data_IF_062513091461
#
_entry.id   IF_062513091461
#
_cell.length_a   1.000
_cell.length_b   1.000
_cell.length_c   1.000
_cell.angle_alpha   90.00
_cell.angle_beta   90.00
_cell.angle_gamma   90.00
#
_symmetry.space_group_name_H-M   'P 1'
#
loop_
_entity.id
_entity.type
_entity.pdbx_description
1 polymer ?
#
# COMPACT_ATOMS: atom_id res chain seq x y z
N UNK A 1 -8.69 17.31 -0.23
CA UNK A 1 -10.02 16.44 0.61
C UNK A 1 -9.97 16.98 1.91
N UNK A 2 -10.84 16.65 2.92
CA UNK A 2 -10.66 17.09 4.97
C UNK A 2 -10.25 15.49 5.02
N UNK A 3 -9.61 15.70 6.14
CA UNK A 3 -8.86 14.60 6.85
C UNK A 3 -10.99 14.04 7.22
N UNK A 4 -10.77 12.29 6.93
CA UNK A 4 -12.16 11.55 7.28
C UNK A 4 -11.31 10.26 7.93
N UNK A 5 -11.77 9.87 8.92
CA UNK A 5 -11.42 9.08 10.15
C UNK A 5 -12.71 7.66 9.93
N UNK A 6 -12.26 6.92 9.50
CA UNK A 6 -13.09 5.44 9.68
C UNK A 6 -13.00 4.51 10.87
N UNK A 7 -14.00 3.91 11.57
CA UNK A 7 -12.77 2.91 12.47
C UNK A 7 -13.78 1.74 13.02
N UNK A 8 -13.91 0.70 12.62
CA UNK A 8 -14.08 -0.55 13.27
C UNK A 8 -13.48 -1.52 14.13
N UNK A 9 -14.22 -2.40 14.82
CA UNK A 9 -12.98 -3.48 15.17
C UNK A 9 -13.11 -5.02 14.40
N UNK A 10 -12.13 -5.24 13.87
CA UNK A 10 -11.41 -6.31 13.22
C UNK A 10 -10.79 -7.44 14.02
N UNK A 11 -11.02 -8.72 14.37
CA UNK A 11 -10.54 -9.33 15.09
C UNK A 11 -9.81 -9.42 16.09
N UNK A 12 -10.50 -8.33 17.05
CA UNK A 12 -10.70 -8.28 18.39
C UNK A 12 -9.89 -7.00 18.09
N UNK A 13 -9.47 -6.60 17.25
CA UNK A 13 -8.50 -5.38 17.42
C UNK A 13 -9.21 -3.94 16.56
N UNK A 14 -8.98 -2.74 17.31
CA UNK A 14 -9.14 -1.58 16.56
C UNK A 14 -8.45 -1.21 14.90
N UNK A 15 -9.40 -1.34 14.06
CA UNK A 15 -9.00 -0.91 12.23
C UNK A 15 -9.51 0.54 11.96
N UNK A 16 -8.48 1.17 11.88
CA UNK A 16 -8.83 3.05 12.01
C UNK A 16 -8.41 2.94 10.49
N UNK A 17 -9.17 3.67 9.43
CA UNK A 17 -8.99 4.27 8.17
C UNK A 17 -8.46 5.42 8.03
N UNK A 18 -7.41 6.28 7.21
CA UNK A 18 -7.52 8.10 7.17
C UNK A 18 -7.26 7.96 5.97
N UNK A 19 -8.12 9.15 5.25
CA UNK A 19 -7.78 9.31 4.03
C UNK A 19 -8.00 10.95 4.36
N UNK A 20 -7.60 11.56 3.13
CA UNK A 20 -7.39 13.22 2.53
C UNK A 20 -6.40 13.98 3.56
N UNK A 21 -5.63 13.48 4.28
CA UNK A 21 -4.42 13.81 5.17
C UNK A 21 -3.06 13.98 4.06
N UNK A 22 -2.60 12.66 3.72
CA UNK A 22 -1.22 12.29 3.86
C UNK A 22 -1.40 12.07 1.91
N UNK A 23 -0.32 12.16 1.52
CA UNK A 23 -0.32 12.10 0.07
C UNK A 23 -1.16 12.60 -1.03
N UNK A 24 -1.58 13.96 -0.64
CA UNK A 24 -3.16 14.61 -1.36
C UNK A 24 -2.14 14.73 -3.12
N UNK A 25 -1.13 14.19 -3.34
CA UNK A 25 -1.21 14.44 -4.83
C UNK A 25 -1.03 12.65 -5.46
N UNK A 26 -1.51 12.15 -5.25
CA UNK A 26 -1.91 10.53 -5.89
C UNK A 26 -3.21 10.65 -6.09
N UNK A 27 -3.66 9.93 -6.80
CA UNK A 27 -4.76 9.57 -7.50
C UNK A 27 -5.57 9.12 -6.35
N UNK A 28 -5.34 8.22 -5.33
CA UNK A 28 -6.03 7.72 -3.99
C UNK A 28 -4.63 7.48 -3.08
N UNK A 29 -4.87 7.60 -1.68
CA UNK A 29 -4.16 7.72 -0.34
C UNK A 29 -5.08 7.13 0.97
N UNK A 30 -4.14 6.43 1.16
CA UNK A 30 -5.16 5.41 2.37
C UNK A 30 -4.17 5.42 3.67
N UNK A 31 -4.25 5.40 4.63
CA UNK A 31 -3.14 5.22 5.47
C UNK A 31 -4.40 4.32 6.88
N UNK A 32 -3.60 3.01 6.70
CA UNK A 32 -4.41 1.95 7.71
C UNK A 32 -3.67 1.85 8.98
N UNK A 33 -4.30 1.62 10.22
CA UNK A 33 -3.90 1.32 10.90
C UNK A 33 -4.49 0.30 11.52
N UNK A 34 -3.69 -0.81 12.10
CA UNK A 34 -4.21 -2.10 12.26
C UNK A 34 -3.60 -2.54 14.10
N UNK A 35 -4.77 -2.39 15.09
CA UNK A 35 -3.61 -2.44 16.41
C UNK A 35 -2.37 -1.23 16.05
N UNK A 36 -1.50 -1.19 16.46
CA UNK A 36 -0.38 -0.56 16.36
C UNK A 36 0.46 -0.36 14.80
N UNK A 37 -0.08 -1.73 13.90
CA UNK A 37 0.85 -1.69 12.53
C UNK A 37 0.28 -0.26 11.97
N UNK A 38 0.51 0.60 11.01
CA UNK A 38 0.67 1.84 10.28
C UNK A 38 1.15 1.82 8.85
N UNK A 39 0.43 1.15 7.53
CA UNK A 39 0.49 1.32 6.49
C UNK A 39 0.15 2.29 5.62
N UNK A 40 0.93 3.04 5.14
CA UNK A 40 0.50 4.34 4.13
C UNK A 40 0.44 3.22 2.81
N UNK A 41 -0.79 3.37 2.31
CA UNK A 41 -0.62 2.69 0.37
C UNK A 41 -1.61 3.67 -0.25
N UNK A 42 -0.74 4.29 -1.47
CA UNK A 42 -1.47 5.13 -2.29
C UNK A 42 -1.24 4.09 -3.72
N UNK A 43 -2.33 4.73 -4.60
CA UNK A 43 -1.99 4.26 -5.85
C UNK A 43 -2.68 5.37 -6.83
N UNK A 44 -1.44 5.36 -8.48
CA UNK A 44 -1.47 6.49 -9.12
C UNK A 44 -1.24 5.82 -10.12
N UNK A 45 -2.35 6.24 -11.13
CA UNK A 45 -2.24 6.10 -12.16
C UNK A 45 -2.08 7.17 -13.93
N UNK A 46 -1.14 6.74 -14.62
CA UNK A 46 -0.91 7.72 -15.78
C UNK A 46 -1.75 8.37 -16.55
N UNK A 47 -1.82 9.43 -16.74
CA UNK A 47 -2.95 10.08 -17.61
C UNK A 47 -2.77 9.72 -19.28
N UNK A 48 -1.83 9.10 -19.75
CA UNK A 48 -1.46 8.43 -20.47
C UNK A 48 -1.36 7.23 -20.73
N UNK A 49 -1.79 6.50 -21.81
CA UNK A 49 -1.91 5.17 -22.12
C UNK A 49 -0.40 4.84 -22.45
N UNK A 50 -0.32 3.95 -21.61
CA UNK A 50 0.94 2.90 -21.89
C UNK A 50 0.81 2.65 -23.85
N UNK A 51 2.28 2.47 -24.58
CA UNK A 51 2.73 2.53 -25.60
C UNK A 51 2.61 0.89 -25.43
N UNK A 52 2.94 -0.17 -24.85
CA UNK A 52 2.98 -1.60 -24.30
C UNK A 52 1.57 -2.29 -24.71
N UNK A 53 1.26 -3.61 -25.50
CA UNK A 53 0.34 -4.27 -25.99
C UNK A 53 -0.24 -4.87 -24.16
N UNK A 54 0.05 -4.71 -23.30
CA UNK A 54 -0.56 -5.30 -21.95
C UNK A 54 -0.54 -4.11 -20.81
N UNK A 55 -1.78 -4.45 -19.38
CA UNK A 55 -1.74 -4.23 -18.82
C UNK A 55 -0.35 -3.91 -17.57
N UNK A 56 0.15 -2.64 -17.36
CA UNK A 56 1.45 -2.42 -16.51
C UNK A 56 0.91 -1.91 -15.45
N UNK A 57 0.13 -2.75 -14.26
CA UNK A 57 0.52 -2.92 -13.32
C UNK A 57 1.72 -3.11 -12.09
N UNK A 58 2.09 -2.33 -11.33
CA UNK A 58 2.95 -2.51 -10.39
C UNK A 58 2.42 -2.44 -8.95
N UNK A 59 2.81 -3.51 -8.11
CA UNK A 59 2.59 -3.33 -7.19
C UNK A 59 4.21 -3.41 -5.85
N UNK A 60 4.01 -2.50 -5.08
CA UNK A 60 5.66 -2.62 -4.28
C UNK A 60 4.99 -2.20 -3.06
N UNK A 61 5.65 -3.18 -1.82
CA UNK A 61 5.41 -3.27 -0.76
C UNK A 61 6.77 -2.97 0.08
N UNK A 62 6.99 -1.86 1.00
CA UNK A 62 8.45 -0.92 1.08
C UNK A 62 8.28 -1.60 3.09
N UNK A 63 8.96 -2.44 3.43
CA UNK A 63 8.92 -2.27 4.84
C UNK A 63 10.15 -1.51 5.30
N UNK A 64 9.96 -0.53 6.06
CA UNK A 64 10.81 0.76 6.61
C UNK A 64 11.62 0.55 7.70
N UNK A 65 12.77 0.22 8.42
CA UNK A 65 13.25 -0.16 9.45
C UNK A 65 13.05 0.61 10.51
N UNK A 66 12.86 1.75 10.74
CA UNK A 66 11.99 2.77 11.32
C UNK A 66 11.01 1.78 12.21
N UNK A 67 10.74 1.33 11.18
CA UNK A 67 8.96 1.14 11.41
C UNK A 67 8.56 0.24 12.98
N UNK A 68 9.83 -0.59 12.71
CA UNK A 68 10.17 -1.67 14.06
C UNK A 68 11.23 -1.02 15.22
N UNK A 69 11.48 0.28 14.71
CA UNK A 69 12.59 1.20 15.84
C UNK A 69 13.71 0.69 15.61
N UNK A 70 14.11 0.20 14.52
CA UNK A 70 15.65 -0.26 14.24
C UNK A 70 16.14 0.37 13.10
N UNK A 71 17.51 0.71 13.31
CA UNK A 71 18.25 1.40 12.15
C UNK A 71 18.94 0.35 11.41
N UNK A 72 18.84 0.52 9.98
CA UNK A 72 19.80 -0.57 8.58
C UNK A 72 20.68 -0.93 9.00
N UNK A 73 21.19 -2.00 8.92
CA UNK A 73 22.20 -2.58 9.10
C UNK A 73 23.08 -2.62 8.20
N UNK A 74 24.48 -3.00 8.16
CA UNK A 74 25.06 -2.93 6.85
C UNK A 74 26.21 -1.53 6.51
N UNK A 75 26.99 -1.46 5.77
CA UNK A 75 27.56 -0.56 4.79
C UNK A 75 27.16 0.59 4.58
N UNK A 76 25.84 0.49 3.65
CA UNK A 76 24.96 1.20 3.52
C UNK A 76 23.65 1.60 4.37
N UNK A 77 23.60 2.29 5.16
CA UNK A 77 22.50 2.58 6.14
C UNK A 77 21.65 3.33 5.60
N UNK A 78 20.46 2.23 4.93
CA UNK A 78 19.73 2.44 4.12
C UNK A 78 19.03 1.34 3.69
N UNK A 79 17.40 1.31 3.72
CA UNK A 79 17.09 0.01 2.96
C UNK A 79 17.11 0.01 1.72
N UNK A 80 17.69 -1.21 0.99
CA UNK A 80 18.02 -1.84 0.12
C UNK A 80 16.46 -2.09 -0.96
N UNK A 81 17.20 -3.29 -1.38
CA UNK A 81 16.16 -3.97 -2.45
C UNK A 81 15.02 -4.87 -1.67
N UNK A 82 13.67 -4.59 -1.81
CA UNK A 82 13.27 -5.40 -1.26
C UNK A 82 13.08 -6.69 -1.08
N UNK A 83 12.99 -7.35 0.29
CA UNK A 83 13.15 -8.44 0.98
C UNK A 83 12.21 -9.67 -0.25
N UNK A 84 12.30 -10.96 0.59
CA UNK A 84 11.39 -11.64 -0.34
C UNK A 84 10.13 -11.81 0.56
N UNK A 85 9.87 -11.93 1.03
CA UNK A 85 8.44 -11.23 2.36
C UNK A 85 8.24 -9.97 1.86
N UNK A 86 8.83 -9.54 1.64
CA UNK A 86 8.24 -7.93 0.83
C UNK A 86 7.23 -8.33 -0.64
N UNK A 87 8.48 -8.77 -1.17
CA UNK A 87 7.95 -9.19 -3.05
C UNK A 87 6.80 -10.59 -3.20
N UNK A 88 6.75 -11.00 -1.42
CA UNK A 88 5.72 -12.35 -1.85
C UNK A 88 4.61 -11.49 -1.14
N UNK A 89 4.73 -10.45 -0.55
CA UNK A 89 3.50 -9.87 -0.03
C UNK A 89 2.85 -8.91 -1.27
N UNK A 90 3.45 -8.26 -1.69
CA UNK A 90 3.51 -7.52 -3.52
C UNK A 90 2.88 -8.36 -4.23
N UNK A 91 2.89 -9.59 -4.26
CA UNK A 91 2.37 -10.38 -5.22
C UNK A 91 1.13 -10.84 -4.87
N UNK A 92 1.25 -11.03 -3.25
CA UNK A 92 -0.39 -11.32 -2.36
C UNK A 92 -0.91 -10.25 -3.07
N UNK A 93 -1.00 -8.41 -2.84
CA UNK A 93 -1.48 -8.10 -3.74
C UNK A 93 -1.74 -7.85 -4.65
N UNK A 94 -1.33 -8.00 -5.41
CA UNK A 94 -1.38 -8.02 -7.34
C UNK A 94 -2.45 -8.77 -7.87
N UNK A 95 -2.27 -10.04 -7.44
CA UNK A 95 -3.19 -11.37 -7.72
C UNK A 95 -4.45 -11.13 -7.50
N UNK A 96 -4.82 -10.61 -6.65
CA UNK A 96 -6.82 -10.03 -6.59
C UNK A 96 -6.72 -9.02 -7.22
N UNK A 97 -5.70 -7.94 -6.96
CA UNK A 97 -6.39 -6.84 -8.20
C UNK A 97 -6.21 -6.46 -9.27
N UNK A 98 -5.36 -7.31 -9.79
CA UNK A 98 -5.29 -7.33 -12.03
C UNK A 98 -6.30 -7.86 -12.20
N UNK A 99 -7.19 -9.00 -11.99
CA UNK A 99 -8.46 -9.16 -12.66
C UNK A 99 -9.30 -7.98 -12.40
N UNK A 100 -9.64 -7.68 -12.12
CA UNK A 100 -10.48 -6.39 -11.65
C UNK A 100 -10.78 -4.97 -12.65
N UNK A 101 -9.27 -5.09 -12.95
CA UNK A 101 -9.42 -4.09 -14.25
C UNK A 101 -10.30 -4.56 -15.23
N UNK A 102 -10.64 -3.26 -16.24
CA UNK A 102 -11.80 -3.66 -17.46
C UNK A 102 -10.67 -4.43 -18.08
N UNK A 103 -11.15 -4.89 -19.36
CA UNK A 103 -10.41 -5.68 -20.38
C UNK A 103 -9.71 -4.40 -21.50
N UNK A 104 -8.69 -4.58 -21.84
CA UNK A 104 -7.98 -3.61 -22.56
C UNK A 104 -7.65 -2.44 -21.64
N UNK A 105 -7.78 -2.41 -20.73
CA UNK A 105 -6.97 -1.08 -19.73
C UNK A 105 -5.40 -1.18 -19.99
N UNK A 106 -4.87 0.27 -20.50
CA UNK A 106 -3.16 0.04 -20.29
C UNK A 106 -2.57 1.43 -20.04
N UNK A 107 -3.29 2.04 -19.10
CA UNK A 107 -2.72 3.02 -17.81
C UNK A 107 -1.82 2.56 -17.38
N UNK A 108 -0.95 3.09 -17.03
CA UNK A 108 -0.17 2.68 -16.37
C UNK A 108 -0.39 2.83 -14.86
N UNK A 109 -0.59 2.12 -13.85
CA UNK A 109 -1.07 1.94 -12.61
C UNK A 109 0.20 1.74 -11.47
N UNK A 110 0.41 2.22 -10.45
CA UNK A 110 1.02 1.75 -9.52
C UNK A 110 0.30 2.04 -7.97
N UNK A 111 0.80 0.62 -7.60
CA UNK A 111 0.18 0.87 -6.08
C UNK A 111 1.69 0.49 -4.66
N UNK A 112 1.79 1.51 -4.41
CA UNK A 112 3.32 1.73 -2.82
C UNK A 112 2.18 1.62 -1.59
N UNK A 113 2.37 0.01 -1.10
CA UNK A 113 2.58 0.07 0.44
C UNK A 113 3.65 0.40 1.13
N UNK A 114 3.56 1.29 1.79
CA UNK A 114 4.59 1.65 3.02
C UNK A 114 4.29 1.10 4.22
N UNK A 115 4.74 0.47 4.87
CA UNK A 115 4.86 0.31 6.41
C UNK A 115 5.57 1.40 7.23
N UNK A 116 4.60 2.05 7.94
CA UNK A 116 5.31 3.41 8.80
C UNK A 116 5.57 2.78 10.17
N UNK A 117 4.75 1.98 10.63
CA UNK A 117 4.59 1.29 12.12
C UNK A 117 4.18 -0.46 12.36
N UNK A 118 4.88 -1.22 12.65
CA UNK A 118 4.49 -2.64 12.90
C UNK A 118 4.34 -2.98 14.31
N UNK A 119 3.59 -3.74 14.73
CA UNK A 119 3.33 -4.28 15.60
C UNK A 119 3.45 -6.35 15.33
N UNK A 120 4.27 -6.87 15.87
CA UNK A 120 4.00 -8.19 15.69
C UNK A 120 2.43 -8.73 15.96
N UNK A 121 1.49 -8.69 16.56
CA UNK A 121 0.70 -9.24 17.12
C UNK A 121 -0.26 -8.58 15.85
N UNK A 122 -0.29 -7.87 14.81
CA UNK A 122 -0.68 -6.86 13.53
C UNK A 122 -0.24 -6.89 12.37
N UNK A 123 -0.85 -7.87 11.66
CA UNK A 123 -0.68 -8.32 10.43
C UNK A 123 -0.43 -7.16 9.30
N UNK A 124 0.91 -6.64 9.20
CA UNK A 124 1.04 -5.32 8.35
C UNK A 124 0.65 -5.67 6.74
N UNK A 125 1.22 -6.85 5.95
CA UNK A 125 0.26 -7.37 4.55
C UNK A 125 -1.25 -7.55 5.11
N UNK A 126 -2.17 -7.45 6.05
CA UNK A 126 -3.50 -7.99 5.35
C UNK A 126 -3.58 -6.29 5.57
N UNK A 127 -2.98 -5.11 6.65
CA UNK A 127 -3.16 -3.90 6.71
C UNK A 127 -3.46 -3.37 5.07
N UNK A 128 -2.06 -3.64 4.73
CA UNK A 128 -1.67 -3.31 3.23
C UNK A 128 -2.24 -3.56 2.00
N UNK A 129 -2.80 -4.88 1.90
CA UNK A 129 -3.92 -5.41 1.00
C UNK A 129 -5.17 -4.53 1.39
N UNK A 130 -5.58 -4.25 2.52
CA UNK A 130 -6.89 -3.75 2.71
C UNK A 130 -6.40 -2.02 2.16
N UNK A 131 -5.51 -1.58 2.21
CA UNK A 131 -4.74 -0.33 2.60
C UNK A 131 -5.09 0.12 0.73
N UNK A 132 -5.15 -0.98 -0.34
CA UNK A 132 -4.44 -0.99 -1.59
C UNK A 132 -6.04 -1.10 -2.52
N UNK A 133 -7.00 -1.95 -1.61
CA UNK A 133 -7.87 -1.81 -2.17
C UNK A 133 -9.24 -0.88 -2.32
N UNK A 134 -8.89 -0.34 -0.80
CA UNK A 134 -9.38 1.67 -0.09
C UNK A 134 -9.10 2.31 -1.17
N UNK A 135 -7.56 2.32 -1.81
CA UNK A 135 -6.57 3.48 -2.22
C UNK A 135 -7.47 3.00 -3.90
N UNK A 136 -7.03 1.98 -4.34
CA UNK A 136 -8.18 1.93 -5.31
C UNK A 136 -9.37 2.34 -5.54
N UNK A 137 -10.33 1.90 -4.53
CA UNK A 137 -11.38 2.30 -4.61
C UNK A 137 -12.10 3.90 -4.68
N UNK A 138 -11.30 4.61 -4.21
CA UNK A 138 -10.67 6.21 -4.10
C UNK A 138 -10.67 6.57 -4.64
N UNK A 139 -9.38 6.56 -5.61
CA UNK A 139 -8.68 6.55 -6.78
C UNK A 139 -9.70 6.87 -8.16
N UNK A 140 -9.60 8.20 -8.83
CA UNK A 140 -10.67 9.05 -10.03
C UNK A 140 -11.34 7.36 -10.73
#
# INVERSE_FOLDING_TARGET
>A
MAKQTFEMTFAGRPLVVEVGQVAKQANGAVVVRYGDTTVLSTAVMSKKMATADFFPLQVNYEEKMYAAGKFPGGFNKREGRPSTDATLTARLIDRPIRPMFAEGFRNEVQVINTVLSYDENASAPMAAMFGSSLALSISD
#
